data_IF_310175157536
#
_entry.id   IF_310175157536
#
_cell.length_a   1.000
_cell.length_b   1.000
_cell.length_c   1.000
_cell.angle_alpha   90.00
_cell.angle_beta   90.00
_cell.angle_gamma   90.00
#
_symmetry.space_group_name_H-M   'P 1'
#
loop_
_entity.id
_entity.type
_entity.pdbx_description
1 polymer ?
#
# COMPACT_ATOMS: atom_id res chain seq x y z
N UNK A 1 17.31 20.65 -1.60
CA UNK A 1 16.56 20.67 -3.60
C UNK A 1 15.48 19.62 -3.31
N UNK A 2 14.42 20.22 -3.45
CA UNK A 2 12.91 19.15 -3.76
C UNK A 2 13.50 18.30 -5.34
N UNK A 3 13.42 17.11 -5.22
CA UNK A 3 13.46 16.68 -6.97
C UNK A 3 12.19 16.18 -7.60
N UNK A 4 11.99 17.31 -8.03
CA UNK A 4 10.77 17.15 -9.03
C UNK A 4 10.69 15.61 -9.87
N UNK A 5 9.46 15.28 -10.08
CA UNK A 5 8.94 14.20 -10.75
C UNK A 5 9.27 13.85 -11.89
N UNK A 6 9.85 13.22 -12.76
CA UNK A 6 10.21 12.86 -13.86
C UNK A 6 8.74 12.84 -15.13
N UNK A 7 8.26 13.09 -15.98
CA UNK A 7 6.94 13.20 -16.40
C UNK A 7 6.63 11.54 -16.36
N UNK A 8 7.66 10.55 -16.56
CA UNK A 8 6.66 9.20 -16.90
C UNK A 8 6.30 8.96 -15.87
N UNK A 9 6.89 9.04 -14.53
CA UNK A 9 6.44 9.03 -13.19
C UNK A 9 5.32 9.79 -12.69
N UNK A 10 5.21 10.89 -13.16
CA UNK A 10 3.76 11.24 -12.89
C UNK A 10 2.39 10.82 -13.87
N UNK A 11 2.77 10.70 -15.12
CA UNK A 11 1.94 10.08 -15.31
C UNK A 11 2.06 8.44 -15.76
N UNK A 12 2.49 7.57 -14.92
CA UNK A 12 2.28 6.30 -14.37
C UNK A 12 1.41 6.81 -13.11
N UNK A 13 1.85 7.51 -11.91
CA UNK A 13 0.86 7.58 -10.67
C UNK A 13 -0.52 8.42 -11.17
N UNK A 14 -0.65 9.43 -12.29
CA UNK A 14 -1.77 9.51 -12.82
C UNK A 14 -3.09 8.48 -13.38
N UNK A 15 -2.16 7.73 -13.81
CA UNK A 15 -2.85 6.69 -14.52
C UNK A 15 -3.16 5.61 -13.26
N UNK A 16 -2.85 5.25 -12.17
CA UNK A 16 -3.12 4.66 -10.94
C UNK A 16 -4.75 5.62 -10.63
N UNK A 17 -4.32 6.40 -10.22
CA UNK A 17 -5.47 7.11 -9.43
C UNK A 17 -6.53 7.19 -10.42
N UNK A 18 -6.65 7.51 -11.62
CA UNK A 18 -7.47 7.68 -12.44
C UNK A 18 -8.22 6.04 -12.39
N UNK A 19 -7.31 5.11 -12.66
CA UNK A 19 -8.22 3.47 -12.81
C UNK A 19 -8.81 3.22 -11.49
N UNK A 20 -8.08 3.72 -10.12
CA UNK A 20 -9.17 3.63 -9.04
C UNK A 20 -9.58 4.68 -9.35
N UNK A 21 -10.20 5.37 -9.17
CA UNK A 21 -11.38 6.26 -9.50
C UNK A 21 -12.76 5.58 -10.20
N UNK A 22 -12.09 5.37 -11.28
CA UNK A 22 -13.69 4.27 -11.77
C UNK A 22 -13.43 2.96 -11.43
N UNK A 23 -12.55 2.23 -10.59
CA UNK A 23 -13.25 1.06 -9.74
C UNK A 23 -14.16 1.92 -8.99
N UNK A 24 -13.91 2.70 -8.33
CA UNK A 24 -14.66 2.92 -7.29
C UNK A 24 -15.80 3.72 -7.39
N UNK A 25 -16.17 4.36 -8.64
CA UNK A 25 -17.66 4.70 -8.41
C UNK A 25 -18.47 3.26 -9.74
N UNK A 26 -17.51 2.59 -9.94
CA UNK A 26 -18.52 1.08 -9.97
C UNK A 26 -18.49 0.54 -9.30
N UNK A 27 -18.25 0.44 -8.14
CA UNK A 27 -18.72 -0.46 -6.87
C UNK A 27 -20.03 -0.49 -6.31
N UNK A 28 -20.88 -0.99 -6.73
CA UNK A 28 -22.19 -1.11 -5.66
C UNK A 28 -21.87 -1.60 -4.18
N UNK A 29 -22.10 -0.56 -3.50
CA UNK A 29 -22.48 -0.53 -2.25
C UNK A 29 -23.24 -1.87 -1.94
N UNK A 30 -23.21 -3.37 -2.01
CA UNK A 30 -23.78 -4.54 -1.70
C UNK A 30 -23.81 -4.56 0.03
N UNK A 31 -24.58 -4.34 0.51
CA UNK A 31 -24.34 -4.63 2.26
C UNK A 31 -24.09 -6.26 2.56
N UNK A 32 -23.28 -6.19 2.94
CA UNK A 32 -22.56 -7.61 3.41
C UNK A 32 -21.49 -8.05 2.69
N UNK A 33 -21.30 -7.71 1.56
CA UNK A 33 -19.91 -7.98 0.40
C UNK A 33 -18.86 -7.62 0.94
N UNK A 34 -17.62 -8.59 0.96
CA UNK A 34 -16.36 -7.73 1.08
C UNK A 34 -16.07 -7.50 -0.03
N UNK A 35 -16.13 -6.08 -0.82
CA UNK A 35 -15.47 -5.23 -1.35
C UNK A 35 -14.46 -5.50 -1.88
N UNK A 36 -14.64 -5.73 -3.41
CA UNK A 36 -13.43 -6.52 -4.06
C UNK A 36 -12.28 -5.25 -4.19
N UNK A 37 -11.03 -5.20 -4.16
CA UNK A 37 -10.15 -4.33 -4.07
C UNK A 37 -10.10 -4.10 -5.33
N UNK A 38 -9.34 -2.94 -5.77
CA UNK A 38 -8.69 -2.35 -6.87
C UNK A 38 -7.31 -2.94 -6.97
N UNK A 39 -6.43 -3.45 -7.83
CA UNK A 39 -5.45 -3.43 -8.10
C UNK A 39 -4.57 -3.34 -8.87
N UNK A 40 -3.68 -2.59 -9.00
CA UNK A 40 -2.35 -2.20 -10.04
C UNK A 40 -0.70 -2.69 -9.42
N UNK A 41 -0.45 -3.60 -10.59
CA UNK A 41 0.70 -3.69 -10.94
C UNK A 41 2.05 -2.90 -11.50
N UNK A 42 2.80 -2.56 -10.80
CA UNK A 42 3.83 -1.70 -11.65
C UNK A 42 5.09 -2.71 -11.94
N UNK A 43 4.64 -3.36 -13.05
CA UNK A 43 6.35 -3.66 -13.96
C UNK A 43 7.15 -2.47 -14.37
N UNK A 44 8.16 -2.47 -13.54
CA UNK A 44 9.08 -1.40 -14.13
C UNK A 44 10.69 -2.17 -13.47
N UNK A 45 11.93 -1.40 -14.43
CA UNK A 45 13.15 -2.11 -14.57
C UNK A 45 13.45 -1.45 -13.10
N UNK A 46 14.57 -1.90 -12.35
CA UNK A 46 14.96 -1.70 -11.44
C UNK A 46 16.19 -0.29 -11.28
N UNK A 47 15.98 0.48 -10.34
CA UNK A 47 16.25 2.08 -10.53
C UNK A 47 14.99 2.97 -11.39
N UNK A 48 14.24 2.54 -11.61
CA UNK A 48 13.51 3.67 -12.59
C UNK A 48 12.75 4.60 -11.21
N UNK A 49 12.38 4.04 -9.88
CA UNK A 49 11.82 5.10 -9.01
C UNK A 49 10.67 4.89 -8.48
N UNK A 50 10.37 3.64 -8.70
CA UNK A 50 9.19 2.43 -7.93
C UNK A 50 8.32 3.32 -6.85
N UNK A 51 9.34 3.30 -5.53
CA UNK A 51 9.23 4.34 -4.39
C UNK A 51 8.71 5.33 -4.79
N UNK A 52 9.01 6.01 -5.52
CA UNK A 52 8.50 7.31 -5.88
C UNK A 52 6.97 7.94 -6.68
N UNK A 53 7.10 6.82 -7.61
CA UNK A 53 5.79 6.52 -8.06
C UNK A 53 4.66 5.97 -7.42
N UNK A 54 4.56 5.33 -6.64
CA UNK A 54 3.83 4.38 -5.58
C UNK A 54 3.55 5.75 -4.52
N UNK A 55 4.59 6.54 -4.12
CA UNK A 55 4.39 7.38 -2.84
C UNK A 55 3.27 8.11 -3.77
N UNK A 56 3.91 8.73 -4.89
CA UNK A 56 2.97 10.20 -5.84
C UNK A 56 1.34 9.24 -6.01
N UNK A 57 1.46 7.67 -6.20
CA UNK A 57 0.04 7.58 -6.84
C UNK A 57 -0.74 7.23 -5.18
N UNK A 58 -0.24 7.36 -4.10
CA UNK A 58 -0.92 6.93 -3.45
C UNK A 58 -1.08 8.80 -2.26
N UNK A 59 -0.48 9.92 -2.64
CA UNK A 59 -0.86 10.97 -2.50
C UNK A 59 -2.33 11.38 -3.68
N UNK A 60 -2.50 11.11 -4.97
CA UNK A 60 -3.46 10.70 -5.50
C UNK A 60 -4.53 10.31 -5.03
N UNK A 61 -4.05 8.87 -4.81
CA UNK A 61 -5.51 8.15 -4.36
C UNK A 61 -5.99 8.97 -3.04
N UNK A 62 -5.49 9.26 -2.19
CA UNK A 62 -5.62 9.55 -1.09
C UNK A 62 -6.17 11.10 -1.00
N UNK A 63 -5.96 12.04 -2.10
CA UNK A 63 -6.67 13.38 -2.23
C UNK A 63 -7.72 13.37 -2.87
N UNK A 64 -8.13 12.30 -3.64
CA UNK A 64 -9.54 11.84 -3.92
C UNK A 64 -10.69 11.06 -3.29
N UNK A 65 -10.24 10.38 -1.95
CA UNK A 65 -10.74 9.99 -1.47
C UNK A 65 -11.86 10.94 -0.16
N UNK A 66 -12.97 10.68 -0.18
CA UNK A 66 -14.04 11.48 0.67
C UNK A 66 -13.40 11.26 2.12
N UNK A 67 -12.99 10.07 2.31
CA UNK A 67 -12.64 9.38 3.92
C UNK A 67 -10.77 8.87 4.01
N UNK A 68 -10.17 9.59 4.60
CA UNK A 68 -8.66 9.84 4.28
C UNK A 68 -8.18 7.92 5.01
N UNK A 69 -7.41 7.89 4.15
CA UNK A 69 -6.85 6.69 4.20
C UNK A 69 -6.34 5.83 5.49
N UNK A 70 -5.78 4.61 6.00
CA UNK A 70 -4.57 4.15 6.21
C UNK A 70 -3.87 3.66 5.17
N UNK A 71 -2.78 3.72 5.21
CA UNK A 71 -2.00 3.22 4.21
C UNK A 71 -0.64 2.35 4.90
N UNK A 72 -0.81 0.96 4.50
CA UNK A 72 -0.21 -0.19 4.94
C UNK A 72 0.81 -0.02 3.74
N UNK A 73 2.33 0.08 4.06
CA UNK A 73 3.17 -0.11 2.87
C UNK A 73 4.32 -1.18 3.91
N UNK A 74 4.44 -2.06 2.83
CA UNK A 74 5.26 -3.55 3.35
C UNK A 74 6.65 -3.23 1.63
N UNK A 75 7.40 -3.92 2.18
CA UNK A 75 8.82 -3.88 1.59
C UNK A 75 9.14 -5.49 1.92
N UNK A 76 10.21 -6.28 1.51
CA UNK A 76 10.54 -7.18 1.16
C UNK A 76 11.53 -7.32 2.34
N UNK A 77 12.31 -6.56 2.94
CA UNK A 77 13.23 -6.64 4.11
C UNK A 77 13.90 -5.30 5.11
N UNK A 78 14.14 -5.33 5.69
CA UNK A 78 14.60 -4.32 6.92
C UNK A 78 15.51 -3.56 5.72
N UNK A 79 16.59 -4.03 5.18
CA UNK A 79 17.40 -3.01 4.35
C UNK A 79 16.31 -1.91 3.36
N UNK A 80 15.86 -2.49 2.84
CA UNK A 80 15.03 -1.71 1.62
C UNK A 80 13.88 -1.10 2.05
N UNK A 81 12.87 -1.48 2.90
CA UNK A 81 12.36 -0.90 3.88
C UNK A 81 13.19 0.58 5.01
N UNK A 82 14.08 0.44 5.29
CA UNK A 82 15.11 1.62 5.32
C UNK A 82 15.52 2.96 4.74
N UNK A 83 15.43 2.34 3.37
CA UNK A 83 15.94 3.26 2.38
C UNK A 83 14.78 3.35 1.91
N UNK A 84 13.39 2.83 1.79
CA UNK A 84 12.13 3.56 1.03
C UNK A 84 12.03 5.18 2.45
N UNK A 85 11.86 4.43 3.53
CA UNK A 85 11.42 4.99 4.74
C UNK A 85 12.44 6.36 4.96
N UNK A 86 13.16 5.70 4.61
CA UNK A 86 14.14 6.92 4.93
C UNK A 86 14.67 8.06 3.72
N UNK A 87 13.84 7.69 3.10
CA UNK A 87 13.52 8.43 1.20
C UNK A 87 11.93 9.26 1.52
N UNK A 88 11.09 9.05 2.70
CA UNK A 88 10.29 9.58 2.58
C UNK A 88 10.03 10.65 4.31
N UNK A 89 11.52 10.23 5.04
CA UNK A 89 10.79 11.34 6.07
C UNK A 89 11.38 12.85 5.85
N UNK A 90 11.26 13.31 7.30
CA UNK A 90 10.94 14.84 7.18
C UNK A 90 12.28 15.43 6.87
N UNK A 91 12.59 16.41 5.99
CA UNK A 91 13.55 16.77 5.44
C UNK A 91 14.36 16.22 3.81
N UNK A 92 13.96 14.75 3.56
CA UNK A 92 14.76 13.72 2.69
C UNK A 92 13.96 14.26 1.20
N UNK A 93 14.33 13.79 -0.40
CA UNK A 93 14.18 14.35 -1.00
C UNK A 93 12.88 13.95 -1.65
N UNK A 94 12.01 12.75 -1.30
CA UNK A 94 10.44 12.73 -1.68
C UNK A 94 9.13 12.75 -0.65
N UNK A 95 10.02 13.30 0.70
CA UNK A 95 8.72 13.90 1.63
C UNK A 95 7.78 14.61 1.05
N UNK A 96 8.22 15.71 0.13
CA UNK A 96 7.25 16.78 -0.37
C UNK A 96 5.95 15.64 -0.73
N UNK A 97 5.88 14.46 -1.56
CA UNK A 97 5.16 13.85 -1.79
C UNK A 97 4.09 13.25 -1.00
N UNK A 98 4.52 13.27 0.09
CA UNK A 98 3.30 12.81 1.29
C UNK A 98 3.31 13.79 2.41
N UNK A 99 3.43 15.12 1.98
CA UNK A 99 3.40 16.18 3.09
C UNK A 99 1.88 16.24 3.53
N UNK A 100 1.07 16.03 3.73
CA UNK A 100 0.09 15.75 4.42
C UNK A 100 -0.56 14.39 5.54
N UNK A 101 0.39 13.06 5.02
CA UNK A 101 0.33 12.15 5.23
C UNK A 101 1.71 12.09 6.28
N UNK A 102 0.95 11.13 7.52
CA UNK A 102 1.80 10.95 8.87
C UNK A 102 2.61 9.83 8.86
N UNK A 103 3.43 9.73 8.47
CA UNK A 103 4.49 8.21 8.20
C UNK A 103 5.19 7.79 9.52
N UNK A 104 4.92 6.53 9.81
CA UNK A 104 5.03 5.39 10.54
C UNK A 104 5.90 4.45 10.73
N UNK A 105 6.51 4.00 11.75
CA UNK A 105 6.52 2.28 11.79
C UNK A 105 5.60 1.97 11.96
N UNK A 106 5.41 -0.06 11.65
CA UNK A 106 4.28 -0.13 12.10
C UNK A 106 4.05 -1.33 13.42
N UNK A 107 5.46 -0.75 14.10
CA UNK A 107 5.84 -0.87 15.77
C UNK A 107 5.48 -0.10 16.49
N UNK A 108 4.88 1.44 15.85
CA UNK A 108 4.63 2.19 16.70
C UNK A 108 2.75 2.87 15.88
N UNK A 109 2.37 1.75 16.22
CA UNK A 109 1.20 1.78 15.49
C UNK A 109 0.03 2.24 16.61
N UNK A 110 -0.79 3.38 16.51
CA UNK A 110 -1.58 3.64 17.24
C UNK A 110 -2.94 3.45 17.37
N UNK A 111 -3.80 2.89 17.86
CA UNK A 111 -4.93 2.58 18.02
C UNK A 111 -5.93 3.91 17.24
N UNK A 112 -5.76 4.83 18.06
CA UNK A 112 -6.59 6.47 18.10
C UNK A 112 -6.07 7.03 15.99
N UNK A 113 -4.81 6.75 16.00
CA UNK A 113 -4.72 6.98 14.38
C UNK A 113 -5.32 6.00 13.12
N UNK A 114 -5.92 4.87 13.58
CA UNK A 114 -6.76 4.14 12.84
C UNK A 114 -7.94 4.61 13.06
N UNK A 115 -8.47 5.44 13.66
CA UNK A 115 -9.69 5.91 14.03
C UNK A 115 -9.87 7.68 13.88
N UNK A 116 -8.97 7.93 13.46
CA UNK A 116 -9.06 9.70 13.17
C UNK A 116 -8.78 9.62 11.85
N UNK A 117 -10.12 9.72 10.99
CA UNK A 117 -9.98 10.09 9.42
C UNK A 117 -10.04 11.64 9.01
N UNK A 118 -9.21 12.37 10.22
CA UNK A 118 -8.59 14.06 9.52
C UNK A 118 -7.55 13.76 8.69
N UNK A 119 -6.82 13.13 8.83
CA UNK A 119 -5.68 12.37 7.68
C UNK A 119 -4.70 11.53 7.88
N UNK A 120 -4.54 11.09 6.50
CA UNK A 120 -3.94 9.65 5.98
C UNK A 120 -2.80 9.36 6.85
N UNK A 121 -2.95 8.44 7.89
CA UNK A 121 -1.35 7.79 8.03
C UNK A 121 -0.96 6.97 7.27
N UNK A 122 0.58 6.37 7.10
CA UNK A 122 1.35 5.30 6.40
C UNK A 122 1.85 4.60 7.32
N UNK A 123 1.80 3.28 7.65
CA UNK A 123 2.64 2.29 8.36
C UNK A 123 4.09 1.59 7.58
N UNK A 124 4.88 2.12 7.77
CA UNK A 124 6.06 1.03 7.18
C UNK A 124 6.20 -0.49 7.75
N UNK A 125 6.30 -1.28 6.77
CA UNK A 125 6.59 -2.96 7.76
C UNK A 125 7.27 -3.47 6.90
N UNK A 126 7.85 -4.63 7.33
CA UNK A 126 8.71 -5.34 6.08
C UNK A 126 7.44 -6.64 5.85
N UNK A 127 7.60 -7.61 4.95
CA UNK A 127 6.73 -8.84 4.77
C UNK A 127 6.98 -9.85 6.27
N UNK A 128 7.86 -10.34 6.55
CA UNK A 128 8.12 -10.97 7.84
C UNK A 128 7.60 -10.64 8.69
N UNK A 129 7.26 -9.82 9.11
CA UNK A 129 6.95 -8.82 10.04
C UNK A 129 5.37 -9.16 9.91
N UNK A 130 4.55 -9.18 8.98
CA UNK A 130 3.47 -9.73 8.48
C UNK A 130 3.55 -11.14 8.50
N UNK A 131 3.34 -11.58 9.90
CA UNK A 131 3.11 -13.18 9.48
C UNK A 131 3.48 -14.21 11.15
N UNK A 132 3.96 -13.81 11.52
CA UNK A 132 4.38 -14.12 13.06
C UNK A 132 2.96 -14.61 13.48
N UNK A 133 2.21 -15.06 13.85
CA UNK A 133 0.91 -15.65 15.16
C UNK A 133 2.03 -16.27 16.33
N UNK A 134 1.87 -15.88 17.34
CA UNK A 134 2.28 -15.55 19.09
C UNK A 134 2.98 -16.77 19.12
N UNK A 135 4.01 -17.03 19.01
CA UNK A 135 4.87 -17.68 19.69
C UNK A 135 5.77 -16.81 21.33
N UNK A 136 5.34 -17.19 22.22
CA UNK A 136 6.16 -16.26 23.57
C UNK A 136 7.35 -15.24 23.43
N UNK A 137 6.85 -13.83 23.12
CA UNK A 137 8.32 -13.47 23.73
C UNK A 137 8.31 -12.75 24.57
N UNK A 138 8.40 -12.98 25.95
CA UNK A 138 8.93 -12.19 26.90
C UNK A 138 9.20 -10.65 26.79
N UNK A 139 8.35 -10.11 27.80
CA UNK A 139 8.77 -8.56 27.70
C UNK A 139 10.18 -8.24 28.44
N UNK A 140 11.03 -7.24 27.93
CA UNK A 140 12.08 -7.10 28.68
C UNK A 140 13.25 -8.35 27.74
N UNK A 141 13.67 -7.66 26.20
CA UNK A 141 14.91 -7.52 26.66
C UNK A 141 15.17 -7.04 24.61
N UNK A 142 15.92 -6.42 23.92
CA UNK A 142 17.02 -6.13 23.20
C UNK A 142 16.45 -4.98 22.41
N UNK A 143 17.78 -4.13 22.55
CA UNK A 143 18.28 -2.86 21.40
C UNK A 143 17.17 -2.69 20.46
N UNK A 144 17.02 -1.20 20.34
CA UNK A 144 16.66 -0.50 19.37
C UNK A 144 15.84 -1.10 18.15
N UNK A 145 14.65 -1.15 17.82
CA UNK A 145 14.42 -1.33 16.46
C UNK A 145 13.67 -2.18 15.30
N UNK A 146 13.41 -2.97 16.04
CA UNK A 146 12.47 -4.36 15.35
C UNK A 146 11.16 -4.28 15.23
N UNK A 147 10.62 -4.43 14.36
CA UNK A 147 9.66 -4.36 13.45
C UNK A 147 8.66 -5.28 14.17
N UNK A 148 8.23 -5.14 15.11
CA UNK A 148 7.18 -6.45 15.95
C UNK A 148 5.68 -6.83 15.04
N UNK A 149 6.20 -8.23 15.67
CA UNK A 149 4.41 -8.82 14.81
C UNK A 149 3.33 -8.36 15.29
N UNK A 150 2.61 -7.65 14.22
CA UNK A 150 1.02 -7.79 14.71
C UNK A 150 0.03 -8.65 15.35
N UNK A 151 -0.11 -8.67 16.39
CA UNK A 151 -0.71 -9.59 16.97
C UNK A 151 -2.29 -9.57 16.72
N UNK A 152 -3.54 -10.68 17.08
CA UNK A 152 -4.74 -10.65 16.33
C UNK A 152 -5.77 -9.43 17.06
N UNK A 153 -5.40 -9.02 17.88
CA UNK A 153 -6.00 -7.83 18.95
C UNK A 153 -5.54 -6.37 17.63
N UNK A 154 -5.01 -6.51 16.91
CA UNK A 154 -4.31 -5.44 16.57
C UNK A 154 -4.56 -5.26 15.02
N UNK A 155 -4.27 -6.15 14.54
CA UNK A 155 -5.34 -7.11 13.07
C UNK A 155 -6.77 -6.73 13.30
N UNK A 156 -7.09 -7.29 14.40
CA UNK A 156 -8.72 -7.20 14.24
C UNK A 156 -9.17 -5.16 14.13
N UNK A 157 -8.27 -4.11 14.83
CA UNK A 157 -8.17 -3.00 15.08
C UNK A 157 -8.04 -1.76 13.57
N UNK A 158 -6.88 -3.07 12.88
CA UNK A 158 -6.71 -2.53 11.47
C UNK A 158 -7.52 -2.96 10.93
N UNK A 159 -8.17 -3.91 10.98
CA UNK A 159 -9.08 -4.77 10.04
C UNK A 159 -10.31 -3.65 10.08
N UNK A 160 -11.30 -3.31 11.60
CA UNK A 160 -12.18 -2.51 11.49
C UNK A 160 -11.88 -1.18 11.22
N UNK A 161 -10.99 -0.34 11.66
CA UNK A 161 -10.61 0.94 11.28
C UNK A 161 -11.93 1.90 10.92
N UNK A 162 -12.66 1.66 12.59
CA UNK A 162 -13.69 2.37 12.12
C UNK A 162 -13.90 3.77 13.37
N UNK A 163 -14.08 5.07 12.76
CA UNK A 163 -14.01 6.07 13.97
C UNK A 163 -15.43 6.38 14.44
N UNK A 164 -15.55 7.38 15.37
CA UNK A 164 -16.70 7.52 16.15
C UNK A 164 -17.70 7.73 15.38
N UNK A 165 -18.13 8.35 14.32
CA UNK A 165 -19.26 8.12 13.17
C UNK A 165 -19.51 6.25 12.83
N UNK A 166 -18.79 5.30 13.17
CA UNK A 166 -19.19 3.97 12.55
C UNK A 166 -18.24 4.14 11.21
N UNK A 167 -17.98 4.74 10.27
CA UNK A 167 -17.60 4.47 9.27
C UNK A 167 -16.15 4.01 9.04
N UNK A 168 -16.31 3.40 8.47
CA UNK A 168 -14.53 2.42 7.92
C UNK A 168 -13.65 3.12 6.95
N UNK A 169 -12.47 3.42 7.66
CA UNK A 169 -11.50 4.36 6.73
C UNK A 169 -10.85 3.43 5.95
N UNK A 170 -10.69 3.88 4.89
CA UNK A 170 -9.52 3.59 3.49
C UNK A 170 -8.92 2.50 3.88
N UNK A 171 -8.82 1.33 2.98
CA UNK A 171 -7.13 0.57 3.56
C UNK A 171 -6.40 0.64 2.21
N UNK A 172 -5.20 1.10 1.86
CA UNK A 172 -4.44 1.14 0.96
C UNK A 172 -3.28 0.36 1.47
N UNK A 173 -3.14 -1.15 0.66
CA UNK A 173 -2.06 -1.63 0.63
C UNK A 173 -1.44 -1.46 -0.80
N UNK A 174 0.50 -1.42 -0.13
CA UNK A 174 1.63 -0.70 -0.83
C UNK A 174 2.93 -2.10 -0.56
N UNK A 175 3.08 -2.75 -1.60
CA UNK A 175 4.28 -3.52 -1.80
C UNK A 175 5.00 -2.81 -2.56
N UNK A 176 6.29 -2.34 -2.39
CA UNK A 176 7.61 -2.10 -2.66
C UNK A 176 8.56 -3.13 -2.81
N UNK A 177 9.35 -3.14 -3.69
CA UNK A 177 10.34 -4.40 -4.32
C UNK A 177 9.54 -6.13 -3.82
N UNK A 178 8.10 -5.82 -4.09
CA UNK A 178 7.11 -7.24 -4.23
C UNK A 178 7.76 -8.58 -4.31
N UNK A 179 7.69 -9.43 -3.66
CA UNK A 179 8.56 -10.70 -4.26
C UNK A 179 7.63 -11.60 -3.84
N UNK A 180 7.35 -12.77 -4.17
CA UNK A 180 6.73 -14.12 -4.06
C UNK A 180 6.03 -14.14 -2.68
N UNK A 181 5.00 -13.93 -1.89
CA UNK A 181 4.39 -13.91 -1.00
C UNK A 181 3.64 -15.27 -0.55
N UNK A 182 4.08 -15.74 0.59
CA UNK A 182 3.27 -17.13 1.11
C UNK A 182 2.07 -17.25 0.97
N UNK A 183 1.38 -18.09 0.79
CA UNK A 183 -0.18 -18.32 0.61
C UNK A 183 -0.83 -17.44 2.42
N UNK A 184 -0.30 -17.96 3.35
CA UNK A 184 -0.98 -17.42 4.58
C UNK A 184 -0.81 -16.24 4.91
N UNK A 185 0.58 -15.65 4.58
CA UNK A 185 0.75 -14.12 4.25
C UNK A 185 0.15 -12.83 3.64
N UNK A 186 -0.42 -13.79 2.19
CA UNK A 186 -1.62 -13.32 1.50
C UNK A 186 -2.81 -13.01 1.64
N UNK A 187 -3.37 -14.11 2.48
CA UNK A 187 -4.65 -14.32 2.81
C UNK A 187 -4.80 -13.67 4.59
N UNK A 188 -3.69 -13.18 4.70
CA UNK A 188 -3.66 -12.02 6.08
C UNK A 188 -3.61 -10.63 5.73
N UNK A 189 -3.17 -10.53 4.22
CA UNK A 189 -3.33 -8.97 3.94
C UNK A 189 -4.82 -8.98 3.36
N UNK A 190 -5.16 -9.94 2.53
CA UNK A 190 -6.57 -10.15 1.71
C UNK A 190 -7.73 -9.84 3.15
N UNK A 191 -7.53 -10.58 4.15
CA UNK A 191 -8.48 -10.62 5.39
C UNK A 191 -8.36 -9.04 6.20
N UNK A 192 -8.05 -8.14 5.70
CA UNK A 192 -7.67 -6.62 6.57
C UNK A 192 -8.76 -6.27 5.53
N UNK A 193 -9.16 -6.79 4.35
CA UNK A 193 -9.88 -5.90 2.91
C UNK A 193 -9.62 -4.97 2.65
N UNK A 194 -8.61 -4.65 2.24
CA UNK A 194 -7.91 -3.36 1.45
C UNK A 194 -9.21 -2.86 0.44
N UNK A 195 -8.86 -1.78 -0.27
CA UNK A 195 -9.41 -1.02 -1.32
C UNK A 195 -8.85 -0.70 -2.13
N UNK A 196 -7.29 -0.88 -2.23
CA UNK A 196 -6.31 -0.30 -3.20
C UNK A 196 -4.92 -1.13 -2.87
N UNK A 197 -4.75 -1.61 -3.92
CA UNK A 197 -3.47 -2.85 -3.64
C UNK A 197 -2.52 -2.44 -4.65
N UNK A 198 -1.47 -1.69 -4.38
CA UNK A 198 -0.38 -1.38 -5.33
C UNK A 198 0.75 -2.56 -5.30
N UNK A 199 1.75 -2.61 -6.18
CA UNK A 199 2.03 -3.77 -5.80
C UNK A 199 3.49 -3.63 -7.14
N UNK A 200 4.42 -3.00 -6.62
CA UNK A 200 6.02 -3.19 -7.35
C UNK A 200 6.97 -4.41 -7.52
N UNK A 201 7.01 -4.93 -8.42
CA UNK A 201 8.05 -5.75 -8.59
C UNK A 201 8.96 -5.32 -9.83
N UNK A 202 10.36 -6.35 -9.79
CA UNK A 202 10.69 -6.56 -10.77
C UNK A 202 10.16 -7.94 -11.72
N UNK A 203 9.88 -8.72 -10.95
CA UNK A 203 9.24 -9.99 -11.30
C UNK A 203 7.69 -9.82 -11.48
N UNK A 204 6.92 -9.98 -12.96
CA UNK A 204 5.62 -9.97 -12.84
C UNK A 204 4.64 -10.99 -12.59
N UNK A 205 5.31 -11.72 -10.99
CA UNK A 205 4.75 -13.06 -10.78
C UNK A 205 3.64 -12.81 -9.85
N UNK A 206 2.14 -12.63 -9.63
CA UNK A 206 1.68 -11.94 -8.42
C UNK A 206 1.93 -13.06 -7.68
N UNK A 207 1.68 -12.90 -6.07
CA UNK A 207 1.54 -13.74 -5.13
C UNK A 207 -0.17 -14.51 -5.36
N UNK A 208 -0.13 -15.85 -4.70
CA UNK A 208 -1.45 -16.49 -5.46
C UNK A 208 -2.60 -15.89 -5.14
N UNK A 209 -3.01 -15.30 -3.69
CA UNK A 209 -4.23 -14.32 -3.59
C UNK A 209 -4.06 -13.13 -4.35
N UNK A 210 -3.36 -12.79 -4.25
CA UNK A 210 -3.59 -11.31 -5.38
C UNK A 210 -3.73 -11.68 -6.99
N UNK A 211 -3.01 -12.78 -7.16
CA UNK A 211 -3.72 -13.63 -8.64
C UNK A 211 -5.10 -13.68 -8.63
N UNK A 212 -5.55 -14.12 -7.27
CA UNK A 212 -6.89 -14.00 -7.23
C UNK A 212 -7.71 -12.90 -7.02
N UNK A 213 -7.38 -11.73 -7.05
CA UNK A 213 -7.95 -10.48 -6.76
C UNK A 213 -7.92 -9.84 -8.39
N UNK A 214 -6.90 -10.23 -9.14
CA UNK A 214 -6.98 -10.48 -10.45
C UNK A 214 -7.87 -11.06 -11.31
N UNK A 215 -7.65 -11.74 -11.15
CA UNK A 215 -8.66 -12.75 -12.01
C UNK A 215 -10.16 -12.06 -11.64
N UNK A 216 -10.84 -11.78 -10.34
CA UNK A 216 -12.09 -10.85 -9.86
C UNK A 216 -11.74 -9.92 -10.62
N UNK A 217 -11.19 -9.12 -11.19
CA UNK A 217 -11.10 -7.85 -11.35
C UNK A 217 -11.65 -8.07 -13.07
N UNK A 218 -10.60 -9.19 -13.63
CA UNK A 218 -11.02 -9.88 -14.79
C UNK A 218 -12.34 -10.22 -15.32
N UNK A 219 -13.04 -10.90 -14.35
CA UNK A 219 -14.38 -11.19 -14.55
C UNK A 219 -15.50 -9.98 -14.00
N UNK A 220 -15.04 -9.31 -13.74
CA UNK A 220 -15.49 -7.21 -13.60
C UNK A 220 -15.48 -6.79 -14.70
N UNK A 221 -14.26 -7.43 -15.75
CA UNK A 221 -14.39 -6.63 -17.00
C UNK A 221 -13.11 -5.56 -17.08
N UNK A 222 -12.04 -6.09 -16.25
CA UNK A 222 -10.82 -5.07 -16.20
C UNK A 222 -10.42 -6.20 -16.95
N UNK A 223 -9.54 -5.41 -17.84
CA UNK A 223 -8.19 -6.09 -19.02
C UNK A 223 -6.64 -5.69 -18.32
N UNK A 224 -5.58 -7.07 -18.48
CA UNK A 224 -4.61 -6.76 -17.63
C UNK A 224 -4.05 -5.33 -17.97
N UNK A 225 -3.97 -5.26 -19.22
CA UNK A 225 -3.23 -3.88 -19.77
C UNK A 225 -3.97 -2.48 -18.65
N UNK A 226 -5.51 -2.73 -17.76
CA UNK A 226 -5.73 -1.76 -16.93
C UNK A 226 -4.87 -2.81 -15.62
N UNK A 227 -4.43 -3.56 -15.36
CA UNK A 227 -4.27 -4.24 -13.98
C UNK A 227 -2.74 -4.07 -13.94
N UNK A 228 -1.54 -3.51 -14.78
CA UNK A 228 -0.16 -3.16 -15.21
C UNK A 228 -0.32 -2.11 -15.50
N UNK A 229 0.83 -0.89 -15.10
CA UNK A 229 1.06 0.05 -15.76
C UNK A 229 2.44 -0.37 -15.61
N UNK A 230 3.26 0.70 -16.47
CA UNK A 230 4.93 -0.10 -17.06
C UNK A 230 5.25 1.56 -17.45
N UNK A 231 5.86 2.11 -16.31
CA UNK A 231 6.45 3.71 -16.60
C UNK A 231 8.18 3.44 -17.42
N UNK A 232 7.62 4.20 -18.49
CA UNK A 232 8.16 3.92 -19.57
C UNK A 232 8.71 5.49 -19.84
N UNK A 233 9.71 5.20 -19.62
CA UNK A 233 10.72 6.53 -20.63
C UNK A 233 9.98 7.28 -21.63
N UNK A 234 9.82 8.71 -21.92
CA UNK A 234 9.16 8.86 -23.65
C UNK A 234 10.87 8.25 -24.53
N UNK A 235 10.64 7.92 -25.36
CA UNK A 235 11.71 7.60 -26.38
C UNK A 235 11.86 9.47 -26.78
N UNK A 236 12.86 9.69 -26.90
CA UNK A 236 13.06 10.60 -27.81
C UNK A 236 12.95 10.50 -29.14
N UNK A 237 11.63 11.65 -29.57
CA UNK A 237 10.96 11.27 -31.29
C UNK A 237 10.74 10.20 -31.53
N UNK A 238 9.10 9.56 -31.18
CA UNK A 238 8.38 8.84 -32.25
C UNK A 238 7.14 9.92 -31.83
#
# INVERSE_FOLDING_TARGET
MTAALLDFQERAAAQVAERYARHAAGRDAKEGAIPLPFMQAFAAVTQSGKTVVLAEAVARVQAAMAVKPVVLWLSRGRVAAQKSWGGLQAGRRHRALLDDVSVRLLADLDAADLTDARSTVLYFATVDTFGRVGTEQTLFSVSTSDFSALDDALLDVLRRRRGAGGVRRPLLLVYDEAHPLGHVQTERLLSLEPDLILLASTTMELPAGIARVAARLRAAGWRDSDLTTIPRLARPGA
#
